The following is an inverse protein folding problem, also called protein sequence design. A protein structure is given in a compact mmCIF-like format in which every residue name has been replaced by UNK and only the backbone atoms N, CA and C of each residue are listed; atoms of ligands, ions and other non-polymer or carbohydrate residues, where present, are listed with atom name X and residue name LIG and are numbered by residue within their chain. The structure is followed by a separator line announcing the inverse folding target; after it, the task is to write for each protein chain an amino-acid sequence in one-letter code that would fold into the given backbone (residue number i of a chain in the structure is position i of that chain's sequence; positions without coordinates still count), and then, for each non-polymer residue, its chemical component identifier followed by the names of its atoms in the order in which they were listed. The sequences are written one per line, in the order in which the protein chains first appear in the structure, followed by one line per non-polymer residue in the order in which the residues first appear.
data_IF_219645600833
#
_entry.id   IF_219645600833
#
_cell.length_a   1.000
_cell.length_b   1.000
_cell.length_c   1.000
_cell.angle_alpha   90.00
_cell.angle_beta   90.00
_cell.angle_gamma   90.00
#
_symmetry.space_group_name_H-M   'P 1'
#
loop_
_entity.id
_entity.type
_entity.pdbx_description
1 polymer ?
#
# COMPACT_ATOMS: atom_id res chain seq x y z
N UNK A 1 -3.52 -1.83 15.62
CA UNK A 1 -2.33 -0.53 16.81
C UNK A 1 -1.48 -1.41 17.87
N UNK A 2 -2.09 -2.43 18.59
CA UNK A 2 -1.53 -3.05 20.24
C UNK A 2 0.03 -3.49 19.74
N UNK A 3 0.02 -4.41 18.44
CA UNK A 3 1.09 -5.09 18.22
C UNK A 3 2.25 -4.03 17.27
N UNK A 4 2.19 -2.85 16.76
CA UNK A 4 2.96 -1.64 16.29
C UNK A 4 3.23 -0.95 17.53
N UNK A 5 2.75 -0.66 18.89
CA UNK A 5 3.03 0.06 19.58
C UNK A 5 3.78 -0.78 20.27
N UNK A 6 3.89 -2.18 20.92
CA UNK A 6 4.38 -3.33 21.58
C UNK A 6 6.21 -2.86 20.94
N UNK A 7 6.03 -3.09 19.99
CA UNK A 7 7.49 -3.25 18.90
C UNK A 7 8.40 -1.83 19.06
N UNK A 8 7.53 -0.90 18.58
CA UNK A 8 7.88 0.62 19.00
C UNK A 8 8.93 0.74 20.51
N UNK A 9 7.66 0.60 21.44
CA UNK A 9 8.39 0.55 22.86
C UNK A 9 9.77 -0.38 22.96
N UNK A 10 9.61 -1.65 22.37
CA UNK A 10 10.58 -2.54 22.57
C UNK A 10 11.98 -2.02 21.84
N UNK A 11 11.90 -1.80 20.98
CA UNK A 11 13.18 -1.05 19.60
C UNK A 11 13.16 0.71 19.80
N UNK A 12 12.55 1.07 20.65
CA UNK A 12 13.02 2.88 21.07
C UNK A 12 13.42 2.92 21.99
N UNK A 13 13.06 2.20 23.02
CA UNK A 13 13.50 2.45 24.74
C UNK A 13 12.53 3.25 25.19
N UNK A 14 11.20 3.03 24.52
CA UNK A 14 9.82 3.89 24.91
C UNK A 14 9.30 3.09 26.10
N UNK A 15 9.66 1.96 26.59
CA UNK A 15 8.79 1.06 27.44
C UNK A 15 7.90 1.99 28.73
N UNK A 16 7.83 2.95 29.44
CA UNK A 16 7.57 3.55 30.30
C UNK A 16 6.43 4.98 29.33
N UNK A 17 6.34 4.77 28.11
CA UNK A 17 5.78 6.14 27.27
C UNK A 17 4.89 5.55 27.42
N UNK A 18 3.20 6.64 27.76
CA UNK A 18 2.36 6.38 26.85
C UNK A 18 1.71 6.05 25.52
N UNK A 19 0.86 5.59 25.07
CA UNK A 19 0.19 5.60 23.87
C UNK A 19 0.40 6.46 22.72
N UNK A 20 -0.23 7.37 23.19
CA UNK A 20 -0.03 9.20 22.96
C UNK A 20 1.03 9.10 22.85
N UNK A 21 1.95 9.51 23.37
CA UNK A 21 3.06 9.81 22.88
C UNK A 21 4.01 8.98 22.57
N UNK A 22 3.98 7.70 22.87
CA UNK A 22 4.61 6.78 21.48
C UNK A 22 4.18 7.65 20.10
N UNK A 23 2.81 7.68 19.76
CA UNK A 23 2.59 7.61 18.72
C UNK A 23 2.89 9.40 17.88
N UNK A 24 2.66 10.19 19.04
CA UNK A 24 3.65 11.64 18.30
C UNK A 24 5.19 11.33 18.06
N UNK A 25 5.84 10.78 19.40
CA UNK A 25 6.87 10.11 18.90
C UNK A 25 7.39 9.49 17.40
N UNK A 26 6.37 8.48 17.03
CA UNK A 26 6.57 8.22 15.75
C UNK A 26 6.03 9.16 14.71
N UNK A 27 5.47 10.33 14.85
CA UNK A 27 4.59 11.18 13.42
C UNK A 27 3.72 10.55 13.06
N UNK A 28 2.87 9.42 13.99
CA UNK A 28 1.55 9.24 13.76
C UNK A 28 0.28 9.89 14.02
N UNK A 29 0.43 10.64 14.93
CA UNK A 29 0.16 11.93 15.64
C UNK A 29 0.55 13.45 15.60
N UNK A 30 0.51 14.28 14.52
CA UNK A 30 1.38 15.21 14.66
C UNK A 30 0.17 17.16 14.48
N UNK A 31 0.73 17.37 15.13
CA UNK A 31 -0.11 19.05 15.97
C UNK A 31 -1.22 19.48 15.18
N UNK A 32 -2.11 19.62 14.36
CA UNK A 32 -2.59 20.51 13.26
C UNK A 32 -1.99 22.09 13.75
N UNK A 33 -1.81 22.39 12.22
CA UNK A 33 -1.50 23.77 12.33
C UNK A 33 -2.00 24.65 12.67
N UNK A 34 -3.76 24.77 12.40
CA UNK A 34 -4.33 26.09 12.58
C UNK A 34 -5.34 25.86 14.25
N UNK A 35 -5.09 24.45 14.74
CA UNK A 35 -6.00 24.31 15.83
C UNK A 35 -4.89 24.10 17.27
N UNK A 36 -4.02 23.58 16.66
CA UNK A 36 -2.64 23.08 18.15
C UNK A 36 -3.29 21.37 18.11
N UNK A 37 -4.45 21.02 17.68
CA UNK A 37 -4.99 19.86 17.87
C UNK A 37 -4.62 18.40 17.16
N UNK A 38 -3.64 17.61 18.71
CA UNK A 38 -3.23 16.46 17.90
C UNK A 38 -4.13 15.68 16.96
N UNK A 39 -4.08 15.57 15.35
CA UNK A 39 -4.64 14.70 14.41
C UNK A 39 -3.65 13.61 13.76
N UNK A 40 -4.03 12.97 13.19
CA UNK A 40 -3.17 11.71 12.74
C UNK A 40 -2.63 12.29 11.41
N UNK A 41 -1.22 12.03 10.67
CA UNK A 41 -1.21 12.12 9.70
C UNK A 41 -1.39 11.39 8.93
N UNK A 42 -1.20 11.64 7.54
CA UNK A 42 -1.70 11.20 6.46
C UNK A 42 -1.04 10.18 6.22
N UNK A 43 0.07 9.45 6.75
CA UNK A 43 1.17 8.47 6.86
C UNK A 43 0.25 7.69 8.00
N UNK A 44 0.23 7.90 9.45
CA UNK A 44 -0.27 7.95 10.40
C UNK A 44 -1.28 6.66 10.12
N UNK A 45 -2.44 7.56 9.38
CA UNK A 45 -3.79 7.24 8.67
C UNK A 45 -3.93 6.05 7.72
N UNK A 46 -2.77 5.81 7.17
CA UNK A 46 -2.77 5.00 6.14
C UNK A 46 -2.37 3.84 6.43
N UNK A 47 -1.26 4.08 7.57
CA UNK A 47 -0.88 2.80 8.17
C UNK A 47 -1.28 1.81 9.33
N UNK A 48 -2.17 2.76 10.42
CA UNK A 48 -2.85 2.04 10.83
C UNK A 48 -4.64 2.64 11.36
N UNK A 49 -5.06 3.65 10.92
CA UNK A 49 -6.17 3.61 10.38
C UNK A 49 -7.09 2.42 9.89
N UNK A 50 -8.21 2.37 10.56
CA UNK A 50 -9.27 1.52 10.15
C UNK A 50 -9.85 1.55 9.15
N UNK A 51 -10.31 2.87 8.46
CA UNK A 51 -10.63 3.14 7.33
C UNK A 51 -9.93 4.23 6.62
N UNK A 52 -9.21 4.48 5.85
CA UNK A 52 -8.54 5.75 5.75
C UNK A 52 -9.69 6.49 4.23
N UNK A 53 -10.06 5.35 3.56
CA UNK A 53 -10.64 5.92 2.41
C UNK A 53 -11.66 6.52 2.65
N UNK A 54 -12.64 6.12 3.81
CA UNK A 54 -13.61 7.47 4.16
C UNK A 54 -13.08 9.06 4.50
N UNK A 55 -12.05 9.11 4.05
CA UNK A 55 -11.14 10.79 3.92
C UNK A 55 -11.00 11.13 2.43
N UNK A 56 -9.84 9.47 2.38
CA UNK A 56 -9.37 9.67 0.67
C UNK A 56 -9.73 8.41 -0.21
N UNK A 57 -11.00 8.31 -0.36
CA UNK A 57 -11.53 7.14 -1.53
C UNK A 57 -10.58 7.34 -2.38
N UNK A 58 -9.33 7.08 -3.28
CA UNK A 58 -8.72 6.97 -4.36
C UNK A 58 -7.03 6.78 -3.55
N UNK A 59 -7.30 6.48 -2.34
CA UNK A 59 -6.36 5.73 -1.92
C UNK A 59 -6.42 4.54 -1.38
N UNK A 60 -6.69 3.35 -2.56
CA UNK A 60 -6.99 1.96 -2.71
C UNK A 60 -6.30 1.42 -3.42
N UNK A 61 -6.41 0.39 -3.77
CA UNK A 61 -5.99 -0.76 -4.56
C UNK A 61 -7.14 -1.29 -5.22
N UNK A 62 -6.97 -1.29 -6.71
CA UNK A 62 -8.13 -1.95 -7.58
C UNK A 62 -7.95 -2.83 -8.52
N UNK A 63 -8.00 -3.75 -8.28
CA UNK A 63 -7.84 -4.90 -9.36
C UNK A 63 -9.02 -4.97 -10.49
N UNK A 64 -9.21 -4.54 -11.61
CA UNK A 64 -10.11 -4.31 -12.99
C UNK A 64 -9.86 -5.93 -14.24
N UNK A 65 -10.81 -6.23 -14.29
CA UNK A 65 -11.21 -7.04 -14.71
C UNK A 65 -11.68 -7.04 -16.27
N UNK A 66 -11.19 -6.33 -16.80
CA UNK A 66 -11.47 -5.87 -18.26
C UNK A 66 -12.04 -6.88 -19.30
N UNK A 67 -11.65 -8.14 -19.28
CA UNK A 67 -13.08 -9.01 -19.87
C UNK A 67 -14.11 -9.05 -18.90
N UNK A 68 -14.20 -8.88 -17.61
CA UNK A 68 -15.57 -9.32 -16.99
C UNK A 68 -16.49 -8.15 -16.68
N UNK A 69 -15.81 -6.83 -16.54
CA UNK A 69 -15.80 -5.72 -15.88
C UNK A 69 -16.12 -5.82 -14.46
N UNK A 70 -15.77 -6.79 -13.77
CA UNK A 70 -15.38 -7.63 -12.37
C UNK A 70 -14.66 -6.42 -12.00
N UNK A 71 -14.74 -5.83 -10.82
CA UNK A 71 -13.34 -5.37 -9.94
C UNK A 71 -13.51 -6.17 -8.43
N UNK A 72 -12.06 -5.71 -7.80
CA UNK A 72 -11.87 -6.41 -6.77
C UNK A 72 -11.06 -4.97 -6.04
N UNK A 73 -11.60 -4.15 -4.93
CA UNK A 73 -11.40 -3.10 -3.97
C UNK A 73 -10.81 -3.35 -2.67
N UNK A 74 -9.54 -3.30 -3.10
CA UNK A 74 -8.87 -2.81 -1.48
C UNK A 74 -9.00 -1.83 -0.56
N UNK A 75 -9.35 -1.59 0.03
CA UNK A 75 -9.78 -0.73 1.46
C UNK A 75 -9.26 -1.05 3.03
N UNK A 76 -8.74 -0.20 3.65
CA UNK A 76 -8.18 -0.12 4.90
C UNK A 76 -6.75 0.03 5.09
N UNK A 77 -6.05 0.43 5.71
CA UNK A 77 -5.06 0.33 6.03
C UNK A 77 -3.84 -0.52 4.70
N UNK A 78 -2.46 0.66 4.65
CA UNK A 78 -1.65 -0.09 3.75
C UNK A 78 -1.28 -1.31 4.16
N UNK A 79 -1.01 -1.86 5.43
CA UNK A 79 -0.48 -3.07 5.17
C UNK A 79 -1.68 -4.71 5.05
N UNK A 80 -2.67 -4.20 5.25
CA UNK A 80 -3.74 -4.92 4.48
C UNK A 80 -4.08 -4.79 3.36
N UNK A 81 -3.69 -3.57 2.94
CA UNK A 81 -4.22 -4.01 1.30
C UNK A 81 -3.29 -4.26 0.95
N UNK A 82 -1.97 -4.43 1.06
CA UNK A 82 -1.01 -4.88 0.82
C UNK A 82 -1.43 -6.71 0.08
N UNK A 83 -1.63 -7.12 1.93
CA UNK A 83 -1.75 -8.66 2.18
C UNK A 83 -2.61 -9.17 1.37
N UNK A 84 -4.04 -8.23 1.26
CA UNK A 84 -5.04 -8.90 0.43
C UNK A 84 -5.05 -9.00 -1.19
N UNK A 85 -4.32 -7.99 -1.61
CA UNK A 85 -4.08 -8.10 -3.30
C UNK A 85 -3.15 -8.81 -3.47
N UNK A 86 -1.75 -9.18 -2.42
CA UNK A 86 -1.33 -9.98 -3.01
C UNK A 86 -1.84 -11.33 -2.90
N UNK A 87 -2.08 -11.97 -2.23
CA UNK A 87 -3.11 -13.16 -1.71
C UNK A 87 -3.77 -13.62 -2.97
N UNK A 88 -4.74 -12.87 -3.57
CA UNK A 88 -5.73 -12.33 -4.36
C UNK A 88 -4.81 -13.10 -5.66
N UNK A 89 -3.72 -11.60 -6.33
CA UNK A 89 -3.09 -12.19 -7.34
C UNK A 89 -2.16 -13.47 -7.61
N UNK A 90 -2.17 -13.98 -6.35
CA UNK A 90 -1.05 -15.35 -6.20
C UNK A 90 -2.07 -16.38 -6.42
N UNK A 91 -3.26 -15.95 -5.84
CA UNK A 91 -4.02 -17.36 -6.04
C UNK A 91 -4.83 -17.27 -7.82
N UNK A 92 -4.74 -15.97 -8.07
CA UNK A 92 -5.57 -15.65 -9.47
C UNK A 92 -4.47 -16.04 -10.62
N UNK A 93 -2.85 -15.99 -10.34
CA UNK A 93 -1.55 -16.80 -11.25
C UNK A 93 -1.28 -17.98 -11.75
N UNK A 94 -1.53 -17.95 -12.57
CA UNK A 94 -1.71 -19.59 -13.10
C UNK A 94 -0.62 -19.98 -13.21
N UNK A 95 0.36 -20.13 -12.35
CA UNK A 95 2.00 -20.55 -12.11
C UNK A 95 1.58 -22.37 -11.09
N UNK A 96 3.01 -23.04 -11.25
CA UNK A 96 3.01 -24.47 -10.25
C UNK A 96 3.63 -23.88 -9.23
N UNK A 97 3.40 -24.32 -7.86
CA UNK A 97 3.94 -23.82 -6.46
C UNK A 97 4.82 -23.71 -6.06
N UNK A 98 5.81 -24.40 -7.38
CA UNK A 98 6.86 -23.56 -6.68
C UNK A 98 7.48 -22.07 -7.21
N UNK A 99 6.72 -21.76 -8.39
CA UNK A 99 6.87 -20.48 -8.52
C UNK A 99 5.92 -19.39 -7.66
N UNK A 100 4.82 -19.89 -7.52
CA UNK A 100 4.11 -18.97 -6.73
C UNK A 100 5.09 -18.65 -5.38
N UNK A 101 5.96 -19.48 -4.71
CA UNK A 101 6.82 -19.18 -3.47
C UNK A 101 7.26 -17.97 -3.80
N UNK A 102 7.42 -17.65 -5.16
CA UNK A 102 8.97 -16.84 -5.51
C UNK A 102 7.59 -15.37 -6.17
N UNK A 103 6.86 -15.71 -6.29
CA UNK A 103 5.68 -14.56 -6.33
C UNK A 103 5.08 -13.85 -5.98
N UNK A 104 5.01 -14.15 -4.48
CA UNK A 104 4.19 -14.09 -3.31
C UNK A 104 5.22 -12.31 -2.72
N UNK A 105 6.51 -12.97 -2.61
CA UNK A 105 7.32 -11.90 -1.91
C UNK A 105 7.71 -10.98 -3.05
N UNK A 106 7.79 -11.92 -4.45
CA UNK A 106 8.07 -10.25 -5.48
C UNK A 106 6.71 -9.26 -5.50
N UNK A 107 5.53 -9.79 -5.39
CA UNK A 107 4.65 -9.11 -5.18
C UNK A 107 4.11 -7.95 -4.55
N UNK A 108 4.66 -8.32 -2.96
CA UNK A 108 5.03 -7.90 -1.21
C UNK A 108 5.39 -6.94 -1.97
N UNK A 109 6.86 -7.06 -2.14
CA UNK A 109 7.64 -6.19 -2.38
C UNK A 109 7.47 -4.89 -3.56
N UNK A 110 6.71 -5.56 -4.82
CA UNK A 110 6.33 -4.46 -5.83
C UNK A 110 5.24 -3.73 -4.64
N UNK A 111 4.36 -4.06 -4.51
CA UNK A 111 3.27 -3.48 -3.78
C UNK A 111 3.81 -2.56 -2.37
N UNK A 112 4.62 -2.60 -2.18
CA UNK A 112 5.51 -1.86 -0.95
C UNK A 112 6.14 -0.37 -1.75
N UNK A 113 6.49 -0.98 -2.66
CA UNK A 113 7.56 0.29 -3.21
C UNK A 113 6.71 1.10 -3.93
N UNK A 114 5.44 0.34 -4.68
CA UNK A 114 4.46 1.47 -5.23
C UNK A 114 3.96 2.34 -4.22
N UNK A 115 3.45 1.39 -3.02
CA UNK A 115 2.44 2.26 -2.24
C UNK A 115 3.26 3.29 -1.40
N UNK A 116 4.56 3.10 -0.65
CA UNK A 116 5.61 4.00 -0.31
C UNK A 116 6.25 5.03 -1.29
N UNK A 117 6.20 5.01 -2.59
CA UNK A 117 6.81 5.70 -3.66
C UNK A 117 5.59 6.55 -4.33
N UNK A 118 4.18 6.15 -3.72
CA UNK A 118 3.36 6.63 -4.47
C UNK A 118 3.16 8.52 -4.17
N UNK A 119 3.17 9.56 -4.74
CA UNK A 119 3.10 10.60 -5.05
C UNK A 119 1.53 10.45 -3.80
N UNK A 120 1.85 11.24 -2.83
CA UNK A 120 0.46 11.75 -1.57
C UNK A 120 0.40 13.28 -1.55
N UNK A 121 0.82 14.09 -2.97
CA UNK A 121 0.27 15.79 -2.98
C UNK A 121 -1.32 15.37 -3.72
N UNK A 122 -2.11 16.60 -2.91
CA UNK A 122 -3.59 16.52 -3.29
C UNK A 122 -3.78 16.55 -4.61
N UNK A 123 -3.74 16.66 -5.40
CA UNK A 123 -3.49 16.35 -7.06
C UNK A 123 -3.80 15.01 -7.73
N UNK A 124 -2.46 14.43 -7.05
CA UNK A 124 -2.21 12.80 -7.27
C UNK A 124 -3.35 11.77 -6.51
N UNK A 125 -3.96 12.17 -5.31
CA UNK A 125 -4.67 11.18 -4.45
C UNK A 125 -6.01 10.77 -4.97
N UNK A 126 -6.45 11.31 -6.25
CA UNK A 126 -7.78 10.79 -6.50
C UNK A 126 -7.45 9.83 -7.86
N UNK A 127 -6.42 8.88 -7.98
CA UNK A 127 -6.27 7.83 -8.61
C UNK A 127 -5.92 6.16 -7.93
N UNK A 128 -6.71 5.44 -8.12
CA UNK A 128 -6.43 4.23 -7.48
C UNK A 128 -5.07 4.07 -8.17
N UNK A 129 -4.70 2.92 -7.30
CA UNK A 129 -3.48 1.96 -7.84
C UNK A 129 -4.50 1.26 -8.80
N UNK A 130 -4.43 1.05 -9.57
CA UNK A 130 -4.54 -0.19 -11.07
C UNK A 130 -3.97 -1.44 -11.57
N UNK A 131 -4.64 -2.25 -11.27
CA UNK A 131 -4.29 -3.88 -11.63
C UNK A 131 -4.98 -4.28 -12.58
N UNK A 132 -4.34 -4.70 -13.73
CA UNK A 132 -4.69 -5.36 -14.66
C UNK A 132 -4.45 -6.50 -14.72
N UNK A 133 -4.92 -7.43 -14.70
CA UNK A 133 -4.11 -8.84 -14.97
C UNK A 133 -4.32 -9.53 -16.50
N UNK A 134 -3.28 -9.54 -16.88
CA UNK A 134 -3.08 -9.47 -18.56
C UNK A 134 -2.55 -11.41 -18.65
N UNK A 135 -3.14 -12.28 -19.05
CA UNK A 135 -2.81 -13.73 -19.23
C UNK A 135 -1.19 -14.48 -18.04
N UNK A 136 -0.80 -13.53 -18.59
CA UNK A 136 0.86 -14.06 -17.95
C UNK A 136 1.60 -12.91 -17.31
N UNK A 137 1.06 -11.62 -17.27
CA UNK A 137 1.43 -10.31 -16.27
C UNK A 137 0.27 -9.85 -15.74
N UNK A 138 0.75 -9.03 -14.65
CA UNK A 138 0.11 -7.84 -13.70
C UNK A 138 0.37 -7.05 -14.61
N UNK A 139 -0.42 -6.38 -14.75
CA UNK A 139 0.07 -4.59 -15.53
C UNK A 139 -0.49 -3.66 -14.54
N UNK A 140 0.28 -2.92 -13.91
CA UNK A 140 -0.31 -1.76 -12.77
C UNK A 140 -0.09 -0.12 -12.96
N UNK A 141 -0.78 0.25 -12.75
CA UNK A 141 -1.15 1.77 -13.22
C UNK A 141 -1.11 2.24 -11.94
N UNK A 142 -0.24 3.42 -11.44
CA UNK A 142 -0.30 4.31 -10.62
C UNK A 142 0.11 5.94 -11.10
N UNK A 143 -0.22 7.00 -10.76
CA UNK A 143 0.53 8.17 -10.85
C UNK A 143 1.25 8.30 -12.58
N UNK A 144 0.41 7.83 -13.36
CA UNK A 144 0.44 7.52 -15.32
C UNK A 144 1.79 7.04 -15.42
N UNK A 145 2.46 6.00 -14.55
CA UNK A 145 3.45 4.90 -14.54
C UNK A 145 2.38 3.78 -14.90
N UNK A 146 3.71 2.90 -15.61
CA UNK A 146 3.00 1.58 -15.62
C UNK A 146 4.14 0.43 -15.35
N UNK A 147 3.68 -0.12 -14.16
CA UNK A 147 4.74 -1.44 -13.95
C UNK A 147 4.33 -2.74 -14.66
N UNK A 148 5.38 -3.65 -15.27
CA UNK A 148 4.46 -4.84 -15.76
C UNK A 148 5.36 -6.13 -14.75
N UNK A 149 4.68 -6.86 -14.32
CA UNK A 149 5.30 -8.13 -13.36
C UNK A 149 4.96 -9.24 -14.01
N UNK A 150 6.00 -10.47 -14.88
CA UNK A 150 5.50 -11.33 -14.90
C UNK A 150 5.44 -12.24 -13.56
N UNK A 151 4.51 -13.22 -14.13
CA UNK A 151 4.35 -14.23 -12.83
C UNK A 151 5.61 -14.89 -12.56
N UNK A 152 6.38 -15.18 -13.82
CA UNK A 152 8.07 -15.51 -13.05
C UNK A 152 8.35 -14.49 -12.14
N UNK A 153 8.07 -13.44 -11.45
CA UNK A 153 8.75 -12.58 -10.57
C UNK A 153 9.44 -11.65 -10.98
N UNK A 154 9.56 -11.45 -12.12
CA UNK A 154 10.39 -10.12 -13.02
C UNK A 154 9.66 -8.98 -13.29
N UNK A 155 10.05 -7.94 -12.71
CA UNK A 155 9.20 -6.63 -13.06
C UNK A 155 9.65 -5.94 -14.45
N UNK A 156 9.31 -5.09 -14.94
CA UNK A 156 9.94 -4.63 -16.20
C UNK A 156 9.13 -3.37 -16.15
N UNK A 157 9.74 -2.41 -15.40
CA UNK A 157 9.04 -0.75 -15.58
C UNK A 157 9.05 -0.34 -17.16
N UNK A 158 8.28 0.64 -17.77
CA UNK A 158 8.24 1.62 -18.34
C UNK A 158 8.02 2.98 -17.37
N UNK A 159 9.17 3.72 -17.87
CA UNK A 159 8.72 4.87 -17.40
C UNK A 159 9.28 5.52 -15.52
N UNK A 160 9.87 3.90 -14.75
CA UNK A 160 10.36 4.38 -13.80
C UNK A 160 11.61 5.77 -13.46
N UNK A 161 11.96 5.96 -14.39
CA UNK A 161 12.83 6.74 -14.32
C UNK A 161 13.13 8.03 -15.17
N UNK A 162 12.01 8.89 -15.27
CA UNK A 162 12.21 10.18 -15.27
C UNK A 162 12.57 10.60 -13.88
N UNK A 163 13.99 10.67 -13.40
CA UNK A 163 14.30 11.59 -12.13
C UNK A 163 14.50 13.28 -12.44
N UNK A 164 14.12 13.89 -11.72
CA UNK A 164 14.19 15.49 -11.38
C UNK A 164 15.54 15.84 -12.19
#
# INVERSE_FOLDING_TARGET
MAGFLSRVREQGGLTEAGDEDVLVHEKVLVPDPAAGILRPSLAGLLALGSCPQQFFPSLNVVVDYWRTGDQDVFEGPIPAMIAGVTMLLAKKARVGAARRRYLVPALRECFVNILQHRSYEEADREMPVLISPVAREFQIEYEGSTLRLDHGGRAQAKDLCRRP
#
